data_IF_753669752342
#
_entry.id   IF_753669752342
#
_cell.length_a   1.000
_cell.length_b   1.000
_cell.length_c   1.000
_cell.angle_alpha   90.00
_cell.angle_beta   90.00
_cell.angle_gamma   90.00
#
_symmetry.space_group_name_H-M   'P 1'
#
loop_
_entity.id
_entity.type
_entity.pdbx_description
1 polymer ?
#
# COMPACT_ATOMS: atom_id res chain seq x y z
N UNK A 1 -4.46 13.74 14.22
CA UNK A 1 -4.13 13.51 12.65
C UNK A 1 -3.19 12.59 12.63
N UNK A 2 -3.00 11.35 12.16
CA UNK A 2 -2.01 10.40 11.71
C UNK A 2 -1.68 10.32 10.02
N UNK A 3 -0.71 10.60 9.69
CA UNK A 3 -0.12 10.69 8.29
C UNK A 3 0.56 9.22 7.89
N UNK A 4 0.43 9.05 6.68
CA UNK A 4 0.95 7.27 6.48
C UNK A 4 2.75 8.28 5.77
N UNK A 5 3.41 7.67 5.91
CA UNK A 5 4.87 8.04 5.32
C UNK A 5 5.08 6.97 3.82
N UNK A 6 5.01 7.81 2.90
CA UNK A 6 5.03 6.74 1.45
C UNK A 6 6.07 7.37 1.01
N UNK A 7 6.79 6.39 -0.19
CA UNK A 7 7.78 6.78 -1.16
C UNK A 7 7.15 6.98 -2.74
N UNK A 8 7.80 7.80 -3.30
CA UNK A 8 8.03 7.92 -4.42
C UNK A 8 7.28 7.08 -5.41
N UNK A 9 8.11 5.55 -5.08
CA UNK A 9 7.46 4.69 -5.79
C UNK A 9 5.81 3.90 -5.49
N UNK A 10 5.48 4.08 -4.18
CA UNK A 10 4.32 3.87 -3.78
C UNK A 10 3.24 4.72 -4.35
N UNK A 11 3.53 5.89 -4.14
CA UNK A 11 2.96 6.99 -4.50
C UNK A 11 2.88 6.75 -6.37
N UNK A 12 3.19 6.24 -6.96
CA UNK A 12 3.39 6.35 -8.14
C UNK A 12 2.82 4.65 -8.89
N UNK A 13 2.60 4.19 -8.08
CA UNK A 13 1.94 2.60 -7.99
C UNK A 13 0.22 3.24 -7.52
N UNK A 14 -0.12 3.56 -6.80
CA UNK A 14 -1.40 4.67 -6.30
C UNK A 14 -1.42 5.31 -7.65
N UNK A 15 -0.88 6.18 -8.36
CA UNK A 15 -1.49 7.00 -9.31
C UNK A 15 -1.60 5.95 -10.60
N UNK A 16 -0.83 5.22 -10.76
CA UNK A 16 -1.28 4.10 -11.78
C UNK A 16 -2.21 3.04 -12.18
N UNK A 17 -2.34 2.38 -10.40
CA UNK A 17 -3.38 1.64 -10.22
C UNK A 17 -5.03 2.48 -10.94
N UNK A 18 -5.23 3.77 -9.80
CA UNK A 18 -6.38 4.44 -9.61
C UNK A 18 -6.85 5.07 -10.89
N UNK A 19 -5.70 5.15 -11.79
CA UNK A 19 -5.37 5.79 -12.95
C UNK A 19 -5.93 5.35 -14.38
N UNK A 20 -5.37 3.79 -14.42
CA UNK A 20 -5.59 2.53 -15.22
C UNK A 20 -6.71 1.85 -14.98
N UNK A 21 -7.38 1.74 -13.61
CA UNK A 21 -8.16 0.60 -13.47
C UNK A 21 -9.77 1.49 -12.84
N UNK A 22 -10.61 1.02 -13.78
CA UNK A 22 -12.17 1.91 -13.16
C UNK A 22 -12.73 0.99 -12.58
N UNK A 23 -12.47 -0.11 -11.93
CA UNK A 23 -13.23 -0.70 -10.72
C UNK A 23 -12.33 -0.18 -9.26
N UNK A 24 -11.06 -0.29 -9.42
CA UNK A 24 -10.47 0.58 -8.07
C UNK A 24 -10.81 2.26 -8.49
N UNK A 25 -11.16 2.88 -9.08
CA UNK A 25 -11.31 3.95 -9.22
C UNK A 25 -12.94 4.27 -8.64
N UNK A 26 -14.06 3.43 -8.97
CA UNK A 26 -15.01 3.64 -8.27
C UNK A 26 -15.17 3.06 -6.62
N UNK A 27 -14.40 2.26 -6.52
CA UNK A 27 -14.23 1.44 -4.95
C UNK A 27 -13.65 2.79 -3.71
N UNK A 28 -12.66 4.33 -4.59
CA UNK A 28 -12.71 5.20 -4.01
C UNK A 28 -13.63 6.20 -3.96
N UNK A 29 -15.08 5.76 -4.03
CA UNK A 29 -16.39 7.00 -3.65
C UNK A 29 -17.04 5.47 -2.92
N UNK A 30 -16.36 4.71 -2.10
CA UNK A 30 -16.69 4.22 -1.33
C UNK A 30 -16.33 4.00 -0.16
N UNK A 31 -17.15 3.82 0.98
CA UNK A 31 -16.91 3.56 2.59
C UNK A 31 -15.01 3.01 2.38
N UNK A 32 -15.15 2.03 1.53
CA UNK A 32 -13.85 0.81 1.94
C UNK A 32 -12.80 1.88 0.75
N UNK A 33 -12.59 2.89 0.46
CA UNK A 33 -11.81 4.01 -0.53
C UNK A 33 -10.15 3.14 0.31
N UNK A 34 -10.05 4.00 1.42
CA UNK A 34 -9.02 3.29 2.04
C UNK A 34 -8.58 2.10 2.40
N UNK A 35 -9.40 1.63 2.86
CA UNK A 35 -8.49 -0.17 1.85
C UNK A 35 -8.05 -0.39 0.95
N UNK A 36 -9.09 -0.06 -0.27
CA UNK A 36 -8.45 -0.13 -1.29
C UNK A 36 -7.12 0.64 -1.47
N UNK A 37 -6.96 1.22 -1.50
CA UNK A 37 -5.45 2.65 -0.89
C UNK A 37 -4.50 1.97 -0.79
N UNK A 38 -5.08 1.30 0.82
CA UNK A 38 -4.22 0.60 1.50
C UNK A 38 -3.41 -0.62 0.81
N UNK A 39 -4.56 -1.32 -0.37
CA UNK A 39 -4.29 -2.64 -0.25
C UNK A 39 -3.58 -2.36 -2.11
N UNK A 40 -3.51 -1.59 -2.39
CA UNK A 40 -2.58 -1.04 -3.87
C UNK A 40 -1.18 -0.78 -3.10
N UNK A 41 -1.01 0.03 -1.91
CA UNK A 41 0.17 0.63 -1.45
C UNK A 41 0.66 -0.69 -0.65
N UNK A 42 -0.02 -1.70 -0.79
CA UNK A 42 1.00 -3.03 -0.01
C UNK A 42 2.16 -3.43 -0.91
N UNK A 43 3.24 -3.66 0.35
CA UNK A 43 4.39 -3.89 -0.19
C UNK A 43 4.55 -5.29 -1.48
N UNK A 44 5.65 -4.99 -1.66
CA UNK A 44 5.49 -5.96 -3.45
C UNK A 44 6.98 -7.19 -2.44
N UNK A 45 7.25 -8.18 -2.80
CA UNK A 45 8.40 -9.11 -1.87
C UNK A 45 9.70 -8.09 -2.67
N UNK A 46 9.29 -7.99 -3.71
CA UNK A 46 10.82 -7.24 -3.97
C UNK A 46 11.31 -5.78 -3.16
N UNK A 47 10.15 -5.15 -2.86
CA UNK A 47 10.25 -3.95 -1.78
C UNK A 47 10.25 -4.09 -0.60
N UNK A 48 9.71 -5.42 -0.16
CA UNK A 48 10.32 -6.21 1.35
C UNK A 48 11.82 -6.23 1.09
N UNK A 49 12.79 -6.86 0.35
CA UNK A 49 13.60 -7.42 0.38
C UNK A 49 14.76 -5.73 0.19
N UNK A 50 14.61 -4.71 -0.58
CA UNK A 50 15.08 -3.87 -0.78
C UNK A 50 15.22 -2.83 0.54
N UNK A 51 14.50 -3.15 1.44
CA UNK A 51 13.99 -2.19 2.81
C UNK A 51 14.05 -0.80 2.38
N UNK A 52 13.14 -0.82 1.25
CA UNK A 52 12.55 0.81 0.60
C UNK A 52 10.91 0.88 1.35
N UNK A 53 10.27 -0.17 1.90
CA UNK A 53 9.28 -0.10 2.65
C UNK A 53 9.24 0.62 3.73
N UNK A 54 8.32 1.80 4.11
CA UNK A 54 8.19 2.70 4.74
C UNK A 54 7.14 2.28 6.01
N UNK A 55 6.65 1.56 6.05
CA UNK A 55 5.45 1.30 7.15
C UNK A 55 6.04 0.17 7.76
N UNK A 56 5.86 -0.10 9.13
CA UNK A 56 6.20 -0.80 10.37
C UNK A 56 5.90 -2.65 9.14
N UNK A 57 6.67 -2.99 9.19
CA UNK A 57 6.65 -4.39 8.77
C UNK A 57 5.78 -5.26 9.73
N UNK A 58 4.90 -5.34 8.75
CA UNK A 58 3.79 -6.52 10.14
C UNK A 58 4.81 -6.97 10.60
N UNK A 59 4.88 -7.44 11.79
CA UNK A 59 6.78 -8.53 12.25
C UNK A 59 5.59 -9.66 11.72
N UNK A 60 6.38 -10.54 11.40
CA UNK A 60 6.55 -11.89 11.28
C UNK A 60 6.00 -12.33 12.58
N UNK A 61 5.37 -12.75 13.01
CA UNK A 61 5.32 -12.90 14.35
C UNK A 61 6.64 -14.27 14.42
N UNK A 62 7.21 -14.44 14.65
CA UNK A 62 8.47 -14.76 15.06
C UNK A 62 8.04 -15.77 16.09
N UNK A 63 6.66 -16.55 15.31
CA UNK A 63 6.34 -17.82 16.58
C UNK A 63 7.64 -18.21 17.48
N UNK A 64 7.57 -18.57 18.65
CA UNK A 64 9.09 -18.69 19.38
C UNK A 64 9.33 -20.28 18.77
N UNK A 65 10.94 -20.17 19.09
CA UNK A 65 11.48 -20.89 20.49
C UNK A 65 12.95 -20.75 20.18
#
# INVERSE_FOLDING_TARGET
MGYVPVSCRQLQRLLDAFSNDPGLQASLRSPEALTAVLDVLEPTEEEYSDSSWTWARPEVSQGGA
#
